data_IF_284657185811
#
_entry.id   IF_284657185811
#
_cell.length_a   1.000
_cell.length_b   1.000
_cell.length_c   1.000
_cell.angle_alpha   90.00
_cell.angle_beta   90.00
_cell.angle_gamma   90.00
#
_symmetry.space_group_name_H-M   'P 1'
#
loop_
_entity.id
_entity.type
_entity.pdbx_description
1 polymer ?
#
# COMPACT_ATOMS: atom_id res chain seq x y z
N UNK A 1 -7.05 13.54 0.44
CA UNK A 1 -6.62 12.55 0.35
C UNK A 1 -6.87 11.77 1.61
N UNK A 2 -7.71 11.05 1.92
CA UNK A 2 -8.18 10.38 3.79
C UNK A 2 -7.29 9.59 4.13
N UNK A 3 -6.39 8.97 3.04
CA UNK A 3 -5.59 7.65 3.48
C UNK A 3 -4.09 8.16 2.71
N UNK A 4 -3.42 8.04 3.73
CA UNK A 4 -1.67 8.21 3.14
C UNK A 4 -0.79 6.61 3.26
N UNK A 5 -0.17 6.02 1.84
CA UNK A 5 0.26 5.10 1.48
C UNK A 5 1.62 4.81 1.70
N UNK A 6 1.99 3.90 2.66
CA UNK A 6 3.51 3.12 2.40
C UNK A 6 4.10 2.44 1.86
N UNK A 7 4.38 2.24 0.64
CA UNK A 7 5.05 1.29 -0.35
C UNK A 7 6.40 0.73 0.36
N UNK A 8 6.50 -0.52 0.55
CA UNK A 8 7.77 -1.29 0.91
C UNK A 8 7.86 -2.01 -0.39
N UNK A 9 9.52 -2.45 -0.26
CA UNK A 9 9.96 -3.19 -1.85
C UNK A 9 10.99 -3.66 -1.16
N UNK A 10 11.32 -5.23 -0.99
CA UNK A 10 12.41 -5.43 -0.91
C UNK A 10 12.69 -7.11 -1.34
N UNK A 11 14.10 -7.67 -1.68
CA UNK A 11 14.12 -8.81 -2.21
C UNK A 11 14.42 -9.54 -0.52
N UNK A 12 14.37 -10.56 -0.65
CA UNK A 12 14.68 -11.60 0.24
C UNK A 12 15.53 -12.69 -0.67
N UNK A 13 16.18 -13.16 0.68
CA UNK A 13 17.54 -14.25 0.84
C UNK A 13 17.26 -15.30 -0.65
N UNK A 14 16.27 -15.63 -0.84
CA UNK A 14 15.94 -16.54 -2.28
C UNK A 14 15.68 -15.81 -3.56
N UNK A 15 15.88 -14.64 -2.98
CA UNK A 15 16.20 -13.91 -4.83
C UNK A 15 14.56 -13.20 -5.19
N UNK A 16 13.75 -13.92 -4.19
CA UNK A 16 12.12 -13.12 -4.50
C UNK A 16 12.30 -11.94 -4.06
N UNK A 17 11.52 -11.09 -5.13
CA UNK A 17 11.28 -9.71 -4.82
C UNK A 17 9.81 -9.49 -4.29
N UNK A 18 9.61 -9.25 -3.57
CA UNK A 18 8.41 -8.51 -2.82
C UNK A 18 7.73 -7.08 -2.51
N UNK A 19 6.33 -6.76 -2.98
CA UNK A 19 5.98 -5.09 -2.23
C UNK A 19 4.76 -5.30 -1.59
N UNK A 20 4.40 -4.70 -0.66
CA UNK A 20 3.74 -4.08 0.32
C UNK A 20 3.30 -2.86 0.22
N UNK A 21 2.04 -2.57 -0.15
CA UNK A 21 1.13 -1.66 0.20
C UNK A 21 0.28 -1.49 1.52
N UNK A 22 0.97 -0.64 2.58
CA UNK A 22 -0.16 -0.21 3.74
C UNK A 22 -0.48 1.33 3.70
N UNK A 23 -1.92 1.01 4.12
CA UNK A 23 -2.80 1.68 3.99
C UNK A 23 -2.94 2.75 5.47
N UNK A 24 -2.24 4.22 5.45
CA UNK A 24 -2.87 5.02 7.26
C UNK A 24 -3.96 6.07 7.23
N UNK A 25 -4.57 5.95 7.92
CA UNK A 25 -5.72 7.11 7.95
C UNK A 25 -5.92 6.96 9.64
N UNK A 26 -6.53 8.55 9.69
CA UNK A 26 -6.76 8.74 11.32
C UNK A 26 -8.58 8.57 11.31
N UNK A 27 -9.24 8.02 12.51
CA UNK A 27 -10.27 8.31 12.67
C UNK A 27 -10.44 8.52 13.89
N UNK A 28 -11.80 9.11 14.18
CA UNK A 28 -12.29 9.16 15.36
C UNK A 28 -13.34 8.93 16.03
N UNK A 29 -13.02 7.46 16.69
CA UNK A 29 -13.97 6.42 17.01
C UNK A 29 -14.86 6.92 18.25
N UNK A 30 -14.25 7.72 18.71
CA UNK A 30 -14.90 9.14 19.78
C UNK A 30 -14.93 10.49 20.03
N UNK A 31 -15.67 11.08 19.70
CA UNK A 31 -15.64 12.39 20.06
C UNK A 31 -14.42 13.14 20.76
N UNK A 32 -12.90 13.49 20.51
CA UNK A 32 -12.07 14.18 21.47
C UNK A 32 -11.18 13.25 21.13
N UNK A 33 -11.39 11.97 20.14
CA UNK A 33 -10.29 11.04 20.39
C UNK A 33 -9.87 10.34 18.97
N UNK A 34 -8.63 10.86 18.83
CA UNK A 34 -8.19 10.49 17.52
C UNK A 34 -6.90 9.58 17.63
N UNK A 35 -7.13 8.63 16.59
CA UNK A 35 -6.65 7.20 16.31
C UNK A 35 -6.10 6.98 14.79
N UNK A 36 -4.37 6.83 14.87
CA UNK A 36 -4.48 6.53 13.73
C UNK A 36 -4.12 4.98 13.66
N UNK A 37 -4.92 4.72 12.75
CA UNK A 37 -5.26 3.24 12.03
C UNK A 37 -4.33 2.87 10.37
N UNK A 38 -4.14 1.77 11.14
CA UNK A 38 -3.12 1.05 9.43
C UNK A 38 -3.92 -0.07 9.27
N UNK A 39 -3.56 -0.42 7.29
CA UNK A 39 -3.90 -1.82 7.29
C UNK A 39 -2.85 -2.14 6.26
N UNK A 40 -2.50 -3.13 5.74
CA UNK A 40 -2.12 -3.93 4.68
C UNK A 40 -3.07 -3.97 3.71
N UNK A 41 -3.26 -3.26 2.74
CA UNK A 41 -3.54 -3.09 1.68
C UNK A 41 -3.41 -4.13 0.43
N UNK A 42 -2.50 -4.52 0.44
CA UNK A 42 -1.58 -5.71 -0.75
C UNK A 42 -0.11 -5.92 -0.16
N UNK A 43 0.05 -7.59 -0.76
CA UNK A 43 1.33 -8.28 -0.18
C UNK A 43 1.20 -8.55 -1.71
N UNK A 44 2.34 -8.64 -2.74
CA UNK A 44 2.59 -9.45 -3.48
C UNK A 44 4.00 -9.90 -4.01
N UNK A 45 4.54 -10.85 -4.61
CA UNK A 45 5.41 -11.39 -5.00
C UNK A 45 5.70 -10.35 -6.45
N UNK A 46 6.75 -9.56 -6.63
CA UNK A 46 7.25 -9.24 -7.90
C UNK A 46 8.00 -10.27 -8.81
N UNK A 47 7.84 -9.79 -10.30
CA UNK A 47 8.78 -11.07 -10.91
C UNK A 47 10.33 -10.10 -10.72
N UNK A 48 10.81 -11.00 -11.23
CA UNK A 48 12.46 -10.48 -10.74
C UNK A 48 12.84 -8.71 -11.76
N UNK A 49 12.10 -8.20 -12.37
CA UNK A 49 12.11 -6.36 -13.31
C UNK A 49 11.32 -6.18 -11.85
N UNK A 50 11.93 -5.23 -11.25
CA UNK A 50 11.85 -3.98 -10.06
C UNK A 50 11.87 -2.70 -10.67
N UNK A 51 11.79 -2.41 -11.86
CA UNK A 51 11.36 -1.06 -12.31
C UNK A 51 10.32 -0.51 -12.39
N UNK A 52 10.42 1.31 -12.08
CA UNK A 52 9.04 1.90 -11.52
C UNK A 52 8.05 1.96 -12.14
N UNK A 53 7.45 1.28 -13.41
CA UNK A 53 6.65 1.39 -14.16
C UNK A 53 5.93 0.04 -13.39
N UNK A 54 6.59 -1.00 -13.35
CA UNK A 54 6.14 -2.33 -12.79
C UNK A 54 5.43 -2.06 -11.39
N UNK A 55 6.25 -1.10 -10.66
CA UNK A 55 5.94 -0.71 -9.31
C UNK A 55 4.77 -0.30 -8.97
N UNK A 56 4.58 1.17 -9.92
CA UNK A 56 3.63 2.16 -10.14
C UNK A 56 2.31 1.06 -10.47
N UNK A 57 2.43 -0.07 -11.93
CA UNK A 57 1.12 -0.57 -12.11
C UNK A 57 0.56 -1.80 -10.86
N UNK A 58 1.92 -2.01 -10.11
CA UNK A 58 1.38 -2.84 -8.98
C UNK A 58 0.89 -2.54 -7.47
N UNK A 59 0.75 -1.04 -7.23
CA UNK A 59 0.51 -0.14 -6.66
C UNK A 59 -1.26 0.29 -7.30
N UNK A 60 -1.23 0.64 -8.39
CA UNK A 60 -2.85 1.46 -8.76
C UNK A 60 -3.19 -0.21 -8.78
N UNK A 61 -3.12 -2.01 -9.37
CA UNK A 61 -3.75 -2.34 -8.56
C UNK A 61 -4.48 -2.66 -7.48
N UNK A 62 -3.38 -2.71 -6.13
CA UNK A 62 -4.20 -3.07 -4.85
C UNK A 62 -4.62 -1.70 -4.86
N UNK A 63 -4.60 -0.26 -4.90
CA UNK A 63 -5.32 1.23 -4.92
C UNK A 63 -6.73 0.47 -5.63
N UNK A 64 -7.20 0.51 -6.98
CA UNK A 64 -8.40 0.09 -7.58
C UNK A 64 -8.81 -0.98 -6.99
N UNK A 65 -8.27 -2.01 -6.33
CA UNK A 65 -8.69 -3.32 -5.78
C UNK A 65 -9.67 -2.77 -4.37
N UNK A 66 -9.51 -1.92 -4.07
CA UNK A 66 -9.73 -0.93 -2.44
C UNK A 66 -10.73 -0.13 -2.62
N UNK A 67 -10.47 0.77 -4.32
CA UNK A 67 -11.06 1.41 -4.76
C UNK A 67 -10.91 2.75 -4.21
N UNK A 68 -9.41 2.91 -3.71
CA UNK A 68 -8.68 4.58 -3.27
C UNK A 68 -8.26 4.82 -4.64
N UNK A 69 -7.72 4.06 -5.51
CA UNK A 69 -6.67 4.50 -6.76
C UNK A 69 -7.50 6.15 -7.00
N UNK A 70 -8.97 6.99 -6.99
CA UNK A 70 -8.77 8.27 -7.38
C UNK A 70 -8.80 9.13 -5.93
N UNK A 71 -7.71 10.17 -6.20
CA UNK A 71 -8.36 11.26 -4.96
C UNK A 71 -9.48 12.07 -5.42
N UNK A 72 -10.62 12.01 -4.41
CA UNK A 72 -11.57 12.33 -4.01
C UNK A 72 -10.83 13.98 -3.42
#
# INVERSE_FOLDING_TARGET
GEVNLTCNAWQASNVDGYFTVTGHWIEEPKLGTWELQSAVLGFTKLNNAHHGQRLGQALFKICDQVKIAHKV
#
